data_IF_624189322883
#
_entry.id   IF_624189322883
#
_cell.length_a   1.000
_cell.length_b   1.000
_cell.length_c   1.000
_cell.angle_alpha   90.00
_cell.angle_beta   90.00
_cell.angle_gamma   90.00
#
_symmetry.space_group_name_H-M   'P 1'
#
loop_
_entity.id
_entity.type
_entity.pdbx_description
1 polymer ?
#
# COMPACT_ATOMS: atom_id res chain seq x y z
N UNK A 1 13.41 -23.60 -32.26
CA UNK A 1 12.78 -24.37 -30.83
C UNK A 1 13.45 -24.81 -30.24
N UNK A 2 13.87 -23.46 -29.04
CA UNK A 2 14.78 -23.62 -27.87
C UNK A 2 14.36 -24.20 -27.01
N UNK A 3 14.68 -25.18 -26.34
CA UNK A 3 14.18 -26.00 -25.14
C UNK A 3 13.68 -25.20 -23.73
N UNK A 4 12.24 -25.27 -23.15
CA UNK A 4 12.05 -24.84 -22.27
C UNK A 4 13.56 -25.13 -21.14
N UNK A 5 13.84 -24.15 -20.93
CA UNK A 5 14.69 -24.31 -19.05
C UNK A 5 13.97 -25.33 -18.17
N UNK A 6 14.27 -26.63 -18.05
CA UNK A 6 13.76 -27.27 -16.82
C UNK A 6 13.65 -26.37 -15.67
N UNK A 7 12.57 -25.88 -15.06
CA UNK A 7 12.77 -24.90 -14.01
C UNK A 7 13.10 -26.41 -12.80
N UNK A 8 14.31 -26.36 -12.33
CA UNK A 8 14.87 -27.35 -11.72
C UNK A 8 13.85 -27.26 -10.25
N UNK A 9 13.12 -28.17 -10.03
CA UNK A 9 12.37 -28.01 -8.92
C UNK A 9 13.06 -28.19 -7.23
N UNK A 10 13.25 -27.06 -6.60
CA UNK A 10 13.81 -27.54 -5.39
C UNK A 10 13.53 -28.58 -4.55
N UNK A 11 14.57 -29.39 -4.67
CA UNK A 11 13.99 -30.87 -3.54
C UNK A 11 14.38 -30.22 -2.38
N UNK A 12 13.22 -30.65 -1.00
CA UNK A 12 13.82 -30.59 0.00
C UNK A 12 14.19 -31.95 0.44
N UNK A 13 14.01 -32.68 -0.16
CA UNK A 13 13.84 -34.79 0.53
C UNK A 13 15.56 -34.66 1.66
N UNK A 14 16.89 -33.26 0.75
CA UNK A 14 17.83 -33.64 1.57
C UNK A 14 18.03 -32.26 2.17
N UNK A 15 17.65 -31.74 3.28
CA UNK A 15 17.43 -30.22 4.35
C UNK A 15 18.81 -30.94 5.36
N UNK A 16 20.25 -30.08 5.72
CA UNK A 16 20.95 -30.04 6.19
C UNK A 16 20.19 -29.41 7.90
N UNK A 17 20.43 -29.99 8.99
CA UNK A 17 19.47 -29.35 10.13
C UNK A 17 19.94 -27.77 10.81
N UNK A 18 21.17 -27.57 10.04
CA UNK A 18 21.82 -26.29 10.61
C UNK A 18 21.94 -26.19 11.88
N UNK A 19 22.10 -27.07 12.72
CA UNK A 19 22.34 -27.50 14.30
C UNK A 19 23.23 -26.35 14.69
N UNK A 20 24.60 -25.95 13.94
CA UNK A 20 25.65 -25.54 14.41
C UNK A 20 25.25 -23.71 14.07
N UNK A 21 24.16 -23.20 13.42
CA UNK A 21 24.12 -21.73 13.02
C UNK A 21 23.08 -21.58 14.26
N UNK A 22 23.92 -20.35 15.16
CA UNK A 22 23.01 -19.90 15.95
C UNK A 22 21.35 -19.21 15.94
N UNK A 23 20.99 -19.22 14.24
CA UNK A 23 20.16 -18.76 13.96
C UNK A 23 19.08 -20.05 14.36
N UNK A 24 19.50 -20.48 14.24
CA UNK A 24 18.70 -22.39 14.42
C UNK A 24 18.56 -22.85 15.67
N UNK A 25 19.19 -22.23 16.87
CA UNK A 25 19.55 -22.23 18.09
C UNK A 25 17.93 -21.89 19.07
N UNK A 26 17.94 -20.84 17.34
CA UNK A 26 16.40 -19.80 18.33
C UNK A 26 15.23 -20.67 18.19
N UNK A 27 14.02 -20.19 18.86
CA UNK A 27 12.91 -21.02 18.77
C UNK A 27 12.29 -20.21 17.27
N UNK A 28 11.78 -21.26 16.77
CA UNK A 28 10.51 -20.70 15.58
C UNK A 28 9.62 -19.89 15.03
N UNK A 29 9.31 -19.12 16.64
CA UNK A 29 8.79 -18.05 16.66
C UNK A 29 9.48 -16.83 16.44
N UNK A 30 10.74 -16.76 16.95
CA UNK A 30 11.86 -15.62 16.73
C UNK A 30 12.69 -15.70 15.89
N UNK A 31 12.42 -16.98 15.12
CA UNK A 31 12.81 -17.08 13.70
C UNK A 31 11.87 -16.64 12.82
N UNK A 32 10.70 -16.35 13.27
CA UNK A 32 9.68 -16.00 12.36
C UNK A 32 9.67 -14.12 12.19
N UNK A 33 9.82 -13.60 13.80
CA UNK A 33 10.12 -12.57 13.09
C UNK A 33 11.39 -12.11 12.61
N UNK A 34 12.66 -12.37 12.26
CA UNK A 34 13.44 -12.46 11.54
C UNK A 34 13.63 -12.57 10.65
N UNK A 35 12.72 -13.42 10.09
CA UNK A 35 12.27 -13.79 8.37
C UNK A 35 10.70 -12.88 7.99
N UNK A 36 10.20 -12.45 8.83
CA UNK A 36 9.11 -11.15 8.77
C UNK A 36 9.93 -10.04 8.33
N UNK A 37 10.97 -9.52 9.61
CA UNK A 37 11.69 -8.20 9.38
C UNK A 37 12.82 -8.16 8.40
N UNK A 38 12.91 -9.62 7.56
CA UNK A 38 14.25 -8.99 7.01
C UNK A 38 13.81 -9.47 5.45
N UNK A 39 12.54 -9.72 5.22
CA UNK A 39 11.88 -10.62 3.92
C UNK A 39 11.02 -9.24 3.94
N UNK A 40 10.58 -8.28 4.40
CA UNK A 40 9.43 -7.52 4.44
C UNK A 40 9.85 -6.56 2.84
N UNK A 41 9.11 -6.09 1.64
CA UNK A 41 9.34 -5.05 1.08
C UNK A 41 9.66 -3.42 1.93
N UNK A 42 10.51 -3.36 1.50
CA UNK A 42 10.88 -1.73 1.67
C UNK A 42 11.35 -0.81 0.57
N UNK A 43 11.56 0.25 0.61
CA UNK A 43 11.88 0.89 -0.55
C UNK A 43 13.07 1.13 -0.55
N UNK A 44 13.65 0.81 -2.01
CA UNK A 44 15.05 0.34 -2.44
C UNK A 44 16.28 1.65 -2.45
N UNK A 45 16.74 1.36 -1.69
CA UNK A 45 17.83 2.84 -1.46
C UNK A 45 18.76 2.71 -2.69
N UNK A 46 19.01 2.01 -3.60
CA UNK A 46 19.85 2.11 -4.97
C UNK A 46 18.38 3.05 -6.04
N UNK A 47 17.68 3.03 -5.74
CA UNK A 47 16.45 3.83 -6.33
C UNK A 47 15.25 4.49 -5.69
N UNK A 48 15.95 5.12 -5.01
CA UNK A 48 15.11 6.39 -4.89
C UNK A 48 14.50 7.51 -5.72
N UNK A 49 13.22 7.64 -5.42
CA UNK A 49 11.92 8.51 -5.87
C UNK A 49 12.82 9.99 -5.78
N UNK A 50 12.93 10.75 -6.90
CA UNK A 50 13.08 12.37 -6.94
C UNK A 50 12.68 13.19 -5.46
N UNK A 51 13.33 13.89 -5.09
CA UNK A 51 12.97 14.16 -3.59
C UNK A 51 11.84 15.30 -3.70
N UNK A 52 11.92 15.77 -4.89
CA UNK A 52 10.75 16.86 -5.27
C UNK A 52 9.18 16.43 -6.01
N UNK A 53 9.44 15.21 -5.89
CA UNK A 53 8.19 14.17 -6.70
C UNK A 53 6.69 14.02 -5.77
N UNK A 54 6.00 14.34 -6.48
CA UNK A 54 4.70 14.65 -5.31
C UNK A 54 4.20 13.53 -5.08
N UNK A 55 4.73 12.17 -5.26
CA UNK A 55 4.58 10.89 -4.79
C UNK A 55 5.23 10.33 -3.80
N UNK A 56 7.03 11.00 -3.14
CA UNK A 56 7.74 10.65 -2.41
C UNK A 56 6.94 10.73 -0.79
N UNK A 57 7.73 9.74 -0.20
CA UNK A 57 6.29 9.54 0.92
C UNK A 57 7.42 8.96 2.13
N UNK A 58 7.39 8.97 3.48
CA UNK A 58 8.68 8.59 4.37
C UNK A 58 8.64 6.85 4.19
N UNK A 59 7.43 6.55 3.89
CA UNK A 59 7.04 4.77 4.04
C UNK A 59 7.46 4.31 2.39
N UNK A 60 7.31 5.19 1.61
CA UNK A 60 7.66 5.04 0.15
C UNK A 60 8.67 6.36 -0.61
N UNK A 61 9.62 5.87 -0.53
CA UNK A 61 10.94 7.22 -0.88
C UNK A 61 11.54 6.55 -2.32
N UNK A 62 11.02 4.94 -2.68
CA UNK A 62 11.42 4.58 -3.68
C UNK A 62 11.05 3.44 -4.08
N UNK A 63 11.04 2.70 -5.19
CA UNK A 63 10.99 1.65 -5.45
C UNK A 63 10.59 0.47 -4.33
N UNK A 64 9.71 -0.68 -4.16
CA UNK A 64 9.69 -1.31 -3.11
C UNK A 64 10.22 -2.84 -3.63
N UNK A 65 11.18 -3.51 -2.78
CA UNK A 65 11.80 -4.16 -3.36
C UNK A 65 11.54 -5.26 -2.21
N UNK A 66 11.32 -6.46 -2.42
CA UNK A 66 11.91 -7.87 -1.02
C UNK A 66 13.06 -7.95 -1.28
N UNK A 67 14.00 -8.37 -0.20
CA UNK A 67 15.08 -8.22 0.20
C UNK A 67 15.09 -10.25 0.04
N UNK A 68 15.21 -11.36 -0.90
CA UNK A 68 15.48 -12.37 -1.17
C UNK A 68 16.95 -13.35 -1.01
N UNK A 69 17.92 -12.50 -0.63
CA UNK A 69 18.96 -12.86 -0.29
C UNK A 69 19.25 -13.99 0.81
N UNK A 70 18.55 -13.78 1.90
CA UNK A 70 18.30 -14.38 3.10
C UNK A 70 17.49 -16.17 2.14
N UNK A 71 16.54 -16.24 1.69
CA UNK A 71 15.88 -17.42 1.01
C UNK A 71 17.13 -17.93 -0.19
N UNK A 72 18.22 -17.34 -0.46
CA UNK A 72 18.93 -18.29 -1.05
C UNK A 72 20.06 -18.61 -0.61
N UNK A 73 19.99 -18.21 1.17
CA UNK A 73 21.07 -19.04 2.11
C UNK A 73 21.45 -20.51 2.02
N UNK A 74 20.26 -20.85 2.19
CA UNK A 74 20.31 -22.45 2.58
C UNK A 74 18.63 -22.98 2.33
N UNK A 75 18.61 -24.61 2.15
CA UNK A 75 17.31 -24.72 2.10
C UNK A 75 16.40 -24.96 3.07
N UNK A 76 16.74 -24.82 4.74
CA UNK A 76 16.39 -24.71 5.63
C UNK A 76 15.51 -23.39 5.94
N UNK A 77 16.57 -22.60 5.11
CA UNK A 77 15.97 -20.70 5.88
C UNK A 77 14.84 -20.82 4.50
N UNK A 78 14.78 -20.97 3.16
CA UNK A 78 14.01 -21.50 2.56
C UNK A 78 12.71 -21.99 2.50
N UNK A 79 12.61 -23.07 3.25
CA UNK A 79 11.30 -24.21 4.07
C UNK A 79 10.54 -23.23 4.96
N UNK A 80 11.60 -22.45 5.52
CA UNK A 80 11.00 -21.89 6.79
C UNK A 80 10.05 -20.63 6.44
N UNK A 81 10.58 -19.80 5.27
CA UNK A 81 10.44 -18.63 4.89
C UNK A 81 10.03 -17.76 3.35
N UNK A 82 9.87 -19.01 2.57
CA UNK A 82 9.74 -18.57 1.36
C UNK A 82 8.30 -17.90 1.04
N UNK A 83 7.73 -17.81 1.86
CA UNK A 83 5.77 -17.72 2.07
C UNK A 83 6.34 -16.13 2.24
N UNK A 84 7.10 -15.43 3.13
CA UNK A 84 7.13 -14.04 3.98
C UNK A 84 7.35 -13.03 2.89
N UNK A 85 7.97 -13.22 1.46
CA UNK A 85 7.99 -12.03 0.30
C UNK A 85 6.69 -11.72 0.18
N UNK A 86 5.61 -12.71 -0.16
CA UNK A 86 4.24 -12.83 -0.16
C UNK A 86 3.44 -12.30 0.54
N UNK A 87 3.09 -12.81 1.71
CA UNK A 87 2.33 -13.06 3.02
C UNK A 87 2.70 -11.53 3.78
N UNK A 88 4.12 -10.92 3.58
CA UNK A 88 4.13 -9.67 4.35
C UNK A 88 4.11 -8.25 3.06
N UNK A 89 3.99 -8.41 2.14
CA UNK A 89 3.77 -7.84 0.81
C UNK A 89 1.94 -7.18 0.91
N UNK A 90 2.52 -6.19 0.44
CA UNK A 90 1.75 -5.53 -0.31
C UNK A 90 1.13 -5.05 -1.63
N UNK A 91 0.25 -5.34 -2.20
CA UNK A 91 -0.15 -4.72 -3.35
C UNK A 91 -0.41 -3.38 -3.77
N UNK A 92 0.49 -2.85 -4.22
CA UNK A 92 0.62 -1.00 -4.27
C UNK A 92 0.19 -0.98 -5.84
N UNK A 93 -0.42 0.29 -5.73
CA UNK A 93 -1.65 0.59 -6.83
C UNK A 93 -1.18 2.50 -6.83
N UNK A 94 -0.94 2.65 -7.84
CA UNK A 94 -1.04 4.29 -7.67
C UNK A 94 -1.97 4.69 -8.91
N UNK A 95 -3.33 5.42 -8.90
CA UNK A 95 -4.34 5.57 -9.56
C UNK A 95 -4.70 6.85 -9.53
N UNK A 96 -3.57 7.81 -10.00
CA UNK A 96 -3.32 9.29 -10.20
C UNK A 96 -3.00 9.96 -10.97
N UNK A 97 -2.86 11.41 -11.27
CA UNK A 97 -2.64 11.31 -12.72
C UNK A 97 -0.91 11.30 -12.20
N UNK A 98 -0.31 11.36 -14.18
CA UNK A 98 1.12 11.25 -14.22
C UNK A 98 2.36 12.22 -13.18
N UNK A 99 1.80 12.82 -12.89
CA UNK A 99 2.85 14.01 -11.95
C UNK A 99 2.82 13.44 -10.69
N UNK A 100 1.40 12.64 -10.57
CA UNK A 100 1.22 12.26 -8.84
C UNK A 100 1.73 10.29 -8.83
N UNK A 101 2.72 10.18 -9.78
CA UNK A 101 2.92 8.89 -9.57
C UNK A 101 4.37 8.29 -10.47
N UNK A 102 4.96 7.28 -9.92
CA UNK A 102 6.29 6.89 -10.67
C UNK A 102 6.12 6.65 -11.66
N UNK A 103 6.72 6.90 -12.95
CA UNK A 103 7.01 5.98 -14.26
C UNK A 103 7.13 4.55 -14.18
N UNK A 104 7.63 3.85 -13.04
CA UNK A 104 8.15 2.59 -13.41
C UNK A 104 6.51 1.39 -13.17
N UNK A 105 5.35 2.46 -12.53
CA UNK A 105 3.81 2.07 -11.66
C UNK A 105 3.24 2.04 -13.13
N UNK A 106 3.46 2.46 -14.21
CA UNK A 106 2.64 2.41 -15.34
C UNK A 106 1.97 1.49 -15.53
N UNK A 107 2.50 -0.38 -15.59
CA UNK A 107 2.25 -1.21 -15.75
C UNK A 107 2.14 -2.40 -14.50
N UNK A 108 1.94 -1.90 -13.36
CA UNK A 108 2.37 -2.13 -11.90
C UNK A 108 0.77 -3.02 -12.08
N UNK A 109 -0.55 -3.33 -12.50
CA UNK A 109 -1.30 -3.60 -12.59
C UNK A 109 -1.30 -5.02 -13.57
N UNK A 110 -0.31 -5.02 -14.12
CA UNK A 110 -0.70 -5.90 -15.28
C UNK A 110 0.62 -6.96 -14.69
N UNK A 111 1.79 -6.36 -14.41
CA UNK A 111 2.79 -7.21 -13.71
C UNK A 111 2.12 -8.23 -12.48
N UNK A 112 1.67 -7.47 -11.75
CA UNK A 112 1.14 -7.76 -10.17
C UNK A 112 -0.09 -8.96 -10.67
N UNK A 113 -0.82 -8.91 -11.58
CA UNK A 113 -1.60 -9.70 -12.22
C UNK A 113 -1.12 -11.30 -12.37
N UNK A 114 -0.07 -10.99 -13.31
CA UNK A 114 0.59 -11.77 -13.92
C UNK A 114 1.19 -12.90 -12.68
N UNK A 115 1.88 -12.37 -11.45
CA UNK A 115 2.66 -12.50 -10.34
C UNK A 115 1.46 -13.56 -9.49
N UNK A 116 0.28 -12.85 -9.32
CA UNK A 116 -0.75 -13.49 -8.55
C UNK A 116 -1.13 -14.99 -9.35
N UNK A 117 -1.40 -14.53 -10.95
CA UNK A 117 -2.01 -16.06 -11.32
C UNK A 117 -0.58 -17.11 -11.22
N UNK A 118 0.54 -16.66 -11.24
CA UNK A 118 1.70 -17.76 -10.86
C UNK A 118 1.46 -18.05 -9.58
N UNK A 119 1.03 -17.40 -8.61
CA UNK A 119 0.89 -17.70 -7.03
C UNK A 119 -0.09 -18.94 -7.13
N UNK A 120 -1.20 -18.72 -7.76
CA UNK A 120 -2.26 -19.55 -8.02
C UNK A 120 -2.10 -20.65 -8.57
N UNK A 121 -1.81 -20.29 -9.75
CA UNK A 121 -1.82 -21.67 -10.39
C UNK A 121 -0.52 -22.36 -10.02
N UNK A 122 0.22 -22.52 -9.21
CA UNK A 122 1.02 -23.36 -8.06
C UNK A 122 0.17 -24.42 -6.82
N UNK A 123 -0.55 -23.42 -6.85
CA UNK A 123 -0.93 -24.12 -5.59
C UNK A 123 -0.89 -23.84 -4.29
N UNK A 124 0.16 -23.25 -4.47
CA UNK A 124 0.83 -22.49 -2.84
C UNK A 124 0.00 -21.80 -1.78
N UNK A 125 -1.47 -21.78 -1.67
CA UNK A 125 -2.44 -21.49 -0.89
C UNK A 125 -1.94 -20.01 -0.53
N UNK A 126 -0.91 -19.22 -0.95
CA UNK A 126 -0.36 -18.06 -0.29
C UNK A 126 -1.44 -16.81 -1.24
N UNK A 127 -1.53 -16.00 -0.35
CA UNK A 127 -2.56 -14.66 -0.37
C UNK A 127 -1.81 -13.81 0.26
N UNK A 128 -1.86 -12.44 -0.86
CA UNK A 128 -1.19 -10.71 -0.44
C UNK A 128 -2.29 -10.66 0.83
N UNK A 129 -2.67 -10.03 1.67
CA UNK A 129 -3.55 -9.72 2.67
C UNK A 129 -3.65 -8.18 2.36
N UNK A 130 -2.58 -7.72 1.94
CA UNK A 130 -3.16 -6.17 2.11
C UNK A 130 -3.01 -5.43 0.64
N UNK A 131 -3.86 -4.70 0.14
CA UNK A 131 -3.83 -4.01 -1.05
C UNK A 131 -3.77 -2.26 -0.41
N UNK A 132 -2.75 -1.82 -1.09
CA UNK A 132 -2.61 -0.13 -1.14
C UNK A 132 -2.50 0.72 -2.02
N UNK A 133 -3.40 1.76 -2.21
CA UNK A 133 -4.23 2.37 -3.64
C UNK A 133 -4.16 3.92 -3.33
N UNK A 134 -2.87 4.20 -3.71
CA UNK A 134 -3.12 6.12 -3.79
C UNK A 134 -3.89 6.43 -4.98
N UNK A 135 -5.10 6.88 -4.71
CA UNK A 135 -6.20 7.31 -5.31
C UNK A 135 -6.02 8.90 -5.75
N UNK A 136 -6.15 9.31 -7.19
CA UNK A 136 -6.37 10.68 -7.54
C UNK A 136 -8.09 11.38 -7.67
N UNK A 137 -8.48 12.52 -7.29
CA UNK A 137 -9.55 12.75 -7.25
C UNK A 137 -10.00 12.50 -8.55
N UNK A 138 -9.86 11.98 -9.85
CA UNK A 138 -10.89 11.59 -10.88
C UNK A 138 -11.17 10.17 -10.66
N UNK A 139 -10.01 9.47 -10.04
CA UNK A 139 -10.00 7.57 -10.34
C UNK A 139 -11.24 7.75 -8.91
N UNK A 140 -11.41 8.77 -8.27
CA UNK A 140 -12.52 8.65 -7.08
C UNK A 140 -13.78 9.69 -8.00
N UNK A 141 -13.61 9.76 -8.54
CA UNK A 141 -14.84 10.84 -9.38
C UNK A 141 -15.88 9.36 -10.58
N UNK A 142 -14.74 9.08 -10.92
CA UNK A 142 -14.78 7.79 -12.12
C UNK A 142 -14.63 6.93 -12.05
N UNK A 143 -15.15 6.01 -10.55
CA UNK A 143 -13.98 4.93 -10.07
C UNK A 143 -14.43 3.58 -10.87
N UNK A 144 -14.34 3.62 -12.54
CA UNK A 144 -14.21 2.35 -13.43
C UNK A 144 -12.59 1.88 -12.87
N UNK A 145 -11.88 2.87 -12.97
CA UNK A 145 -10.32 2.38 -12.79
C UNK A 145 -10.40 1.55 -11.17
N UNK A 146 -10.59 2.27 -10.61
CA UNK A 146 -10.64 1.86 -8.79
C UNK A 146 -11.31 0.42 -8.71
N UNK A 147 -12.27 0.16 -9.59
CA UNK A 147 -12.80 -0.99 -9.50
C UNK A 147 -12.11 -2.11 -9.93
N UNK A 148 -11.89 -1.66 -10.99
CA UNK A 148 -10.69 -3.24 -12.00
C UNK A 148 -9.66 -3.09 -11.38
N UNK A 149 -9.13 -2.38 -9.90
CA UNK A 149 -7.83 -2.67 -9.16
C UNK A 149 -8.37 -3.60 -7.95
N UNK A 150 -9.44 -3.23 -7.41
CA UNK A 150 -10.24 -4.12 -6.59
C UNK A 150 -10.58 -5.66 -6.86
N UNK A 151 -11.44 -5.60 -7.64
CA UNK A 151 -11.39 -6.65 -8.55
C UNK A 151 -10.09 -7.43 -9.84
N UNK A 152 -8.90 -7.16 -9.09
CA UNK A 152 -7.67 -7.88 -9.58
C UNK A 152 -7.76 -9.44 -9.26
N UNK A 153 -7.61 -9.98 -10.77
CA UNK A 153 -7.89 -11.69 -10.14
C UNK A 153 -6.86 -12.29 -9.47
N UNK A 154 -7.26 -13.20 -8.36
CA UNK A 154 -6.20 -13.96 -7.84
C UNK A 154 -5.93 -13.54 -6.58
N UNK A 155 -6.07 -11.89 -6.53
CA UNK A 155 -6.26 -11.59 -5.09
C UNK A 155 -7.38 -11.61 -4.43
N UNK A 156 -6.91 -11.62 -3.08
CA UNK A 156 -8.05 -12.19 -1.94
C UNK A 156 -7.33 -10.75 -0.44
N UNK A 157 -7.59 -9.84 -0.87
CA UNK A 157 -7.03 -8.83 0.30
C UNK A 157 -7.99 -9.16 1.33
N UNK A 158 -7.88 -8.64 2.75
CA UNK A 158 -8.61 -8.55 3.86
C UNK A 158 -8.36 -7.55 4.66
N UNK A 159 -7.45 -6.14 4.09
CA UNK A 159 -7.66 -4.83 4.20
C UNK A 159 -7.43 -4.08 2.73
N UNK A 160 -7.79 -3.17 2.31
CA UNK A 160 -7.50 -2.46 1.45
C UNK A 160 -7.23 -1.21 2.08
N UNK A 161 -6.30 -0.60 1.88
CA UNK A 161 -5.77 1.14 1.96
C UNK A 161 -6.05 2.37 0.82
N UNK A 162 -6.71 2.96 1.19
CA UNK A 162 -6.97 3.88 0.29
C UNK A 162 -6.46 5.21 0.71
N UNK A 163 -5.13 5.95 0.02
CA UNK A 163 -4.49 6.86 0.47
C UNK A 163 -4.55 8.21 -0.25
N UNK A 164 -5.16 9.35 -0.28
CA UNK A 164 -5.02 10.34 -1.17
C UNK A 164 -4.30 11.88 -0.81
N UNK A 165 -3.26 11.34 -0.99
CA UNK A 165 -2.33 12.58 -1.30
C UNK A 165 -2.52 14.31 -1.33
N UNK A 166 -2.17 14.82 -0.85
CA UNK A 166 -2.45 16.41 -1.29
C UNK A 166 -2.42 16.91 -2.35
N UNK A 167 -1.64 15.60 -3.66
CA UNK A 167 -1.61 16.69 -4.94
C UNK A 167 -2.84 15.50 -5.45
N UNK A 168 -3.62 14.72 -4.81
CA UNK A 168 -4.64 13.87 -5.34
C UNK A 168 -5.89 14.44 -4.93
N UNK A 169 -5.86 15.72 -4.22
CA UNK A 169 -7.92 16.62 -3.93
C UNK A 169 -8.12 17.04 -5.81
N UNK A 170 -8.98 17.15 -5.63
CA UNK A 170 -9.59 18.09 -6.07
C UNK A 170 -9.06 19.68 -5.76
N UNK A 171 -9.20 20.32 -7.09
CA UNK A 171 -8.19 22.05 -6.91
C UNK A 171 -7.51 22.14 -5.81
N UNK A 172 -6.88 21.13 -5.30
CA UNK A 172 -5.32 21.05 -4.70
C UNK A 172 -3.75 22.34 -5.47
N UNK A 173 -4.04 22.25 -6.38
CA UNK A 173 -3.22 23.87 -6.98
C UNK A 173 -3.96 24.90 -6.84
N UNK A 174 -5.13 25.10 -6.70
CA UNK A 174 -5.76 26.11 -6.30
C UNK A 174 -5.86 26.90 -5.34
N UNK A 175 -5.32 25.85 -4.23
CA UNK A 175 -5.17 26.32 -2.84
C UNK A 175 -6.91 26.60 -2.80
N UNK A 176 -7.88 25.99 -3.14
CA UNK A 176 -9.60 26.27 -3.01
C UNK A 176 -9.66 24.34 -1.46
N UNK A 177 -11.01 24.68 -1.55
CA UNK A 177 -11.25 23.99 -0.53
C UNK A 177 -10.95 22.32 -1.10
N UNK A 178 -10.34 21.81 -0.25
CA UNK A 178 -10.16 20.23 -0.71
C UNK A 178 -11.60 19.27 -0.66
N UNK A 179 -11.20 18.84 -1.65
CA UNK A 179 -12.92 17.46 -2.28
C UNK A 179 -12.72 16.37 -2.45
N UNK A 180 -13.44 15.61 -1.68
CA UNK A 180 -13.29 13.93 -2.04
C UNK A 180 -14.82 13.91 -2.63
N UNK A 181 -14.77 12.96 -3.87
CA UNK A 181 -15.51 12.35 -4.01
C UNK A 181 -15.99 11.46 -3.26
N UNK A 182 -17.80 11.10 -3.51
CA UNK A 182 -18.65 10.34 -3.05
C UNK A 182 -19.00 9.20 -4.22
N UNK A 183 -18.60 9.70 -5.36
CA UNK A 183 -19.19 7.91 -6.00
C UNK A 183 -18.57 6.75 -6.35
N UNK A 184 -16.91 6.74 -5.68
CA UNK A 184 -16.78 5.54 -5.74
C UNK A 184 -16.94 4.77 -4.23
N UNK A 185 -17.55 5.74 -3.15
CA UNK A 185 -18.34 5.01 -2.15
C UNK A 185 -19.39 4.08 -2.28
N UNK A 186 -20.01 4.93 -3.35
CA UNK A 186 -21.59 4.60 -3.51
C UNK A 186 -21.31 3.06 -5.14
N UNK A 187 -20.56 3.12 -5.43
CA UNK A 187 -20.39 2.86 -6.83
C UNK A 187 -19.50 1.26 -6.74
N UNK A 188 -18.25 1.77 -6.09
CA UNK A 188 -17.37 1.14 -5.93
C UNK A 188 -18.08 -1.02 -5.03
N UNK A 189 -17.75 -1.68 -5.25
CA UNK A 189 -17.53 -3.27 -4.88
C UNK A 189 -16.69 -3.29 -4.65
N UNK A 190 -16.77 -3.80 -3.01
CA UNK A 190 -15.20 -4.88 -2.85
C UNK A 190 -15.53 -6.04 -2.65
N UNK A 191 -14.00 -6.97 -2.44
CA UNK A 191 -14.50 -8.51 -3.05
C UNK A 191 -14.94 -9.31 -0.91
N UNK A 192 -15.27 -9.76 -1.00
CA UNK A 192 -16.10 -10.95 0.10
C UNK A 192 -14.69 -10.90 1.06
N UNK A 193 -13.67 -10.79 0.26
CA UNK A 193 -12.48 -11.23 1.44
C UNK A 193 -12.27 -10.00 2.06
N UNK A 194 -12.85 -8.98 1.62
CA UNK A 194 -12.00 -7.45 2.51
C UNK A 194 -13.19 -7.43 3.51
N UNK A 195 -12.56 -7.25 4.67
CA UNK A 195 -12.53 -7.27 6.41
C UNK A 195 -12.40 -5.83 6.79
N UNK A 196 -11.12 -4.67 6.41
CA UNK A 196 -10.96 -3.93 6.58
C UNK A 196 -10.84 -2.80 5.67
N UNK A 197 -11.45 -1.46 5.22
CA UNK A 197 -11.18 -0.17 4.41
C UNK A 197 -10.39 0.48 5.76
N UNK A 198 -9.53 1.37 5.36
CA UNK A 198 -8.77 2.84 5.51
C UNK A 198 -8.47 3.63 4.42
N UNK A 199 -8.86 4.57 5.02
CA UNK A 199 -8.73 6.00 4.06
C UNK A 199 -7.82 6.77 4.40
N UNK A 200 -6.92 6.88 4.12
CA UNK A 200 -5.66 7.91 4.84
C UNK A 200 -5.84 9.38 3.91
N UNK A 201 -6.41 10.37 4.45
CA UNK A 201 -6.57 11.76 4.07
C UNK A 201 -5.46 12.51 4.57
N UNK A 202 -4.62 12.85 3.48
CA UNK A 202 -3.41 13.63 3.71
C UNK A 202 -3.38 14.51 3.19
N UNK A 203 -2.77 15.63 3.97
CA UNK A 203 -2.75 17.06 3.54
C UNK A 203 -1.42 17.93 4.22
N UNK A 204 -1.53 19.38 4.22
CA UNK A 204 -0.74 20.41 4.84
C UNK A 204 -1.03 20.36 5.92
N UNK A 205 -0.10 21.07 7.00
CA UNK A 205 -0.78 21.08 8.73
C UNK A 205 -1.62 22.36 8.29
N UNK A 206 -1.73 23.53 7.22
CA UNK A 206 -2.34 24.31 7.12
C UNK A 206 -3.93 23.82 7.12
N UNK A 207 -4.14 22.78 6.22
CA UNK A 207 -5.33 22.20 5.84
C UNK A 207 -6.41 21.35 7.05
N UNK A 208 -5.69 21.09 8.06
CA UNK A 208 -6.59 20.18 9.05
C UNK A 208 -7.50 20.11 9.25
N UNK A 209 -7.99 21.93 9.69
CA UNK A 209 -9.51 22.09 9.69
C UNK A 209 -10.25 21.15 8.43
N UNK A 210 -9.54 21.33 7.29
CA UNK A 210 -10.79 21.25 6.23
C UNK A 210 -10.93 19.47 5.80
N UNK A 211 -9.49 18.96 6.48
CA UNK A 211 -9.51 17.53 6.46
C UNK A 211 -10.30 16.68 7.77
N UNK A 212 -10.54 17.55 8.62
CA UNK A 212 -11.08 17.27 9.94
C UNK A 212 -12.59 16.90 9.59
N UNK A 213 -13.18 18.30 8.74
CA UNK A 213 -14.67 18.43 8.31
C UNK A 213 -14.76 17.16 7.22
N UNK A 214 -14.00 16.73 6.19
CA UNK A 214 -14.37 15.90 5.29
C UNK A 214 -14.10 14.56 6.49
N UNK A 215 -13.60 14.47 7.05
CA UNK A 215 -13.11 13.06 8.30
C UNK A 215 -14.60 12.80 8.74
N UNK A 216 -15.21 13.93 9.10
CA UNK A 216 -16.44 13.51 10.17
C UNK A 216 -17.79 13.72 9.12
N UNK A 217 -17.62 13.55 7.80
CA UNK A 217 -18.84 13.55 6.78
C UNK A 217 -18.37 12.20 6.36
N UNK A 218 -17.15 11.69 6.36
CA UNK A 218 -16.64 10.55 5.49
C UNK A 218 -17.05 9.14 6.64
N UNK A 219 -17.15 10.09 8.04
CA UNK A 219 -17.81 8.51 9.18
C UNK A 219 -19.47 7.62 8.46
N UNK A 220 -19.98 8.73 7.95
CA UNK A 220 -21.49 8.78 7.57
C UNK A 220 -21.45 7.84 6.39
N UNK A 221 -20.34 7.05 6.02
CA UNK A 221 -20.10 6.20 4.08
C UNK A 221 -19.96 4.98 4.91
N UNK A 222 -20.56 4.36 3.73
CA UNK A 222 -21.00 2.67 3.87
C UNK A 222 -20.17 2.12 2.66
N UNK A 223 -19.26 1.54 2.57
CA UNK A 223 -18.85 0.32 1.43
C UNK A 223 -19.57 -0.49 1.75
N UNK A 224 -20.03 -1.11 0.28
CA UNK A 224 -20.51 -2.98 -0.55
C UNK A 224 -19.47 -3.41 -0.09
N UNK A 225 -19.51 -4.78 0.02
CA UNK A 225 -19.19 -6.14 -0.28
C UNK A 225 -19.43 -6.50 -1.60
N UNK A 226 -19.81 -7.59 -2.10
CA UNK A 226 -20.08 -8.57 -3.01
C UNK A 226 -20.82 -9.20 -2.76
N UNK A 227 -20.59 -9.94 -1.68
CA UNK A 227 -21.62 -10.80 -0.97
C UNK A 227 -23.01 -9.87 -0.49
N UNK A 228 -23.21 -8.46 -0.35
CA UNK A 228 -23.89 -7.40 -0.24
C UNK A 228 -23.52 -6.85 1.45
N UNK A 229 -22.71 -7.90 1.99
CA UNK A 229 -21.84 -6.93 3.26
C UNK A 229 -22.07 -5.52 3.56
N UNK A 230 -21.88 -4.77 4.18
CA UNK A 230 -21.84 -3.45 4.91
C UNK A 230 -20.31 -3.45 5.42
N UNK A 231 -19.31 -2.31 4.63
CA UNK A 231 -18.19 -2.35 5.90
C UNK A 231 -18.78 -0.59 6.24
N UNK A 232 -18.73 -0.40 7.69
CA UNK A 232 -18.79 1.31 8.45
C UNK A 232 -17.68 1.66 9.22
N UNK A 233 -17.81 2.43 9.15
CA UNK A 233 -16.88 3.48 10.18
C UNK A 233 -17.69 3.13 11.89
N UNK A 234 -18.80 3.21 11.86
CA UNK A 234 -19.56 2.86 13.23
C UNK A 234 -19.94 1.57 13.47
N UNK A 235 -19.57 0.63 13.69
CA UNK A 235 -19.82 -0.73 13.71
C UNK A 235 -20.37 -0.96 15.61
N UNK A 236 -20.53 -1.77 16.08
CA UNK A 236 -21.14 -2.36 17.67
C UNK A 236 -19.99 -2.09 18.31
N UNK A 237 -18.87 -2.58 17.96
CA UNK A 237 -16.94 -2.70 18.45
C UNK A 237 -16.51 -1.22 18.35
N UNK A 238 -17.11 -0.34 17.79
CA UNK A 238 -15.92 0.35 16.66
C UNK A 238 -17.10 1.85 16.95
N UNK A 239 -16.81 3.04 17.45
CA UNK A 239 -17.32 4.52 17.31
C UNK A 239 -16.35 5.84 16.02
N UNK A 240 -16.08 5.49 15.01
CA UNK A 240 -15.43 6.11 13.78
C UNK A 240 -13.63 6.16 14.54
N UNK A 241 -13.30 4.62 14.83
CA UNK A 241 -12.01 4.78 14.69
C UNK A 241 -10.97 5.96 13.29
N UNK A 242 -10.40 6.83 14.49
CA UNK A 242 -9.01 7.78 13.59
C UNK A 242 -8.21 7.77 14.41
N UNK A 243 -6.94 7.80 13.66
CA UNK A 243 -5.70 8.48 13.60
C UNK A 243 -5.34 9.15 13.14
N UNK A 244 -4.13 10.28 13.85
CA UNK A 244 -3.64 11.37 13.37
C UNK A 244 -2.10 10.73 13.43
N UNK A 245 -1.26 10.84 11.97
CA UNK A 245 0.30 10.82 12.09
C UNK A 245 0.78 12.07 11.08
N UNK A 246 1.88 12.97 11.85
CA UNK A 246 2.46 13.74 11.00
C UNK A 246 3.85 13.02 10.09
N UNK A 247 4.47 13.70 9.18
CA UNK A 247 5.19 13.53 8.68
C UNK A 247 6.07 14.85 8.29
N UNK A 248 7.61 14.98 7.58
CA UNK A 248 8.21 16.04 6.98
C UNK A 248 9.08 15.77 5.76
N UNK A 249 9.23 16.39 5.38
CA UNK A 249 10.01 16.23 4.45
C UNK A 249 10.96 17.81 4.26
N UNK A 250 12.34 17.06 3.46
CA UNK A 250 12.92 19.01 2.99
C UNK A 250 12.18 18.91 1.90
N UNK A 251 11.63 20.24 1.87
CA UNK A 251 11.12 20.73 0.66
C UNK A 251 11.73 20.61 -0.32
N UNK A 252 11.24 20.86 -1.79
CA UNK A 252 12.18 20.90 -2.95
C UNK A 252 13.17 22.12 -3.55
N UNK A 253 13.98 21.65 -4.09
CA UNK A 253 15.28 23.15 -4.28
C UNK A 253 14.40 24.42 -4.88
N UNK A 254 14.86 25.28 -4.70
CA UNK A 254 14.62 26.38 -4.84
C UNK A 254 13.84 26.86 -6.52
N UNK A 255 14.35 25.65 -7.40
CA UNK A 255 14.06 25.81 -9.15
C UNK A 255 12.20 24.65 -9.03
N UNK A 256 11.94 24.58 -7.99
CA UNK A 256 10.84 23.39 -7.89
C UNK A 256 10.56 23.36 -7.28
N UNK A 257 10.44 25.11 -6.34
CA UNK A 257 9.41 24.80 -5.41
C UNK A 257 8.19 25.34 -6.13
N UNK A 258 6.69 25.39 -5.94
CA UNK A 258 6.08 25.65 -5.93
C UNK A 258 5.47 27.12 -4.91
N UNK A 259 5.52 27.93 -5.64
CA UNK A 259 5.59 29.27 -4.70
C UNK A 259 4.82 28.74 -3.10
N UNK A 260 3.97 27.95 -3.03
CA UNK A 260 2.93 27.05 -2.02
C UNK A 260 3.36 26.87 -1.30
N UNK A 261 4.36 25.75 -1.35
CA UNK A 261 5.19 24.68 -0.46
C UNK A 261 6.05 25.22 0.66
N UNK A 262 6.10 26.89 0.82
CA UNK A 262 6.07 27.21 1.58
C UNK A 262 5.55 27.42 2.85
N UNK A 263 5.83 26.12 3.65
CA UNK A 263 5.70 25.96 4.76
C UNK A 263 5.75 27.37 5.95
N UNK A 264 5.27 28.32 6.44
CA UNK A 264 5.63 29.02 7.68
C UNK A 264 6.36 28.98 8.06
N UNK A 265 7.53 28.28 7.97
CA UNK A 265 8.55 27.89 9.07
C UNK A 265 9.68 28.34 8.35
N UNK A 266 10.41 29.20 8.76
CA UNK A 266 11.82 29.73 8.15
C UNK A 266 13.10 28.53 7.89
N UNK A 267 12.40 27.27 8.63
CA UNK A 267 13.54 26.12 7.63
C UNK A 267 13.17 25.15 6.63
N UNK A 268 12.53 26.00 5.69
CA UNK A 268 12.13 25.13 4.39
C UNK A 268 11.26 23.75 4.32
N UNK A 269 11.31 23.18 5.79
CA UNK A 269 10.53 22.09 6.40
C UNK A 269 8.61 22.08 5.51
N UNK A 270 8.52 20.94 4.87
CA UNK A 270 6.98 20.69 4.47
C UNK A 270 6.18 19.79 5.65
N UNK A 271 5.49 20.33 6.21
CA UNK A 271 4.50 19.29 7.52
C UNK A 271 3.23 18.90 6.88
N UNK A 272 3.54 17.56 6.50
CA UNK A 272 2.22 16.55 6.01
C UNK A 272 1.62 16.19 7.37
N UNK A 273 0.12 16.09 7.50
CA UNK A 273 -0.83 15.97 8.14
C UNK A 273 -1.50 14.48 7.36
N UNK A 274 -1.41 13.64 8.19
CA UNK A 274 -2.44 12.35 7.70
C UNK A 274 -3.58 11.85 8.88
N UNK A 275 -5.09 11.99 8.28
CA UNK A 275 -5.76 11.35 9.23
C UNK A 275 -6.13 10.35 8.83
N UNK A 276 -6.84 8.84 9.49
CA UNK A 276 -7.17 7.72 8.92
C UNK A 276 -8.42 7.34 9.81
N UNK A 277 -8.80 7.18 8.72
CA UNK A 277 -10.60 6.51 9.26
C UNK A 277 -10.57 4.89 8.92
N UNK A 278 -11.24 4.45 9.92
CA UNK A 278 -11.38 2.81 9.34
C UNK A 278 -12.73 2.61 9.59
N UNK A 279 -12.95 1.62 8.46
CA UNK A 279 -14.07 0.76 8.07
C UNK A 279 -14.27 -0.57 8.15
N UNK A 280 -15.22 -1.60 8.66
CA UNK A 280 -14.95 -2.71 9.15
C UNK A 280 -16.38 -3.15 8.77
N UNK A 281 -16.45 -4.57 8.66
CA UNK A 281 -17.50 -5.38 8.23
C UNK A 281 -18.60 -5.13 9.74
N UNK A 282 -19.94 -5.02 9.17
CA UNK A 282 -20.93 -4.81 10.48
C UNK A 282 -20.97 -6.53 10.95
#
# INVERSE_FOLDING_TARGET
MEGDPKLLRLSFTNTLPQDRSPLFTLPGEIRNLIWEYTITPGSDPTRPFLADSLYRRPDYWGEQKSHVALLCTCKAIYAEAWQFPWTTSELLYYLSNNETRPLSHQYSRWRQKTVLKALDGNQYGIRIKHMRIFAGWQTLEFPSELQGVLYTLYSAPRTITVTIRRADYGNWRANRKLEVPENWVNQCRFRDSVETIRVEFECLEDKIAEVDEITQQALKWQFRRQDGELLSATTRDAQGEMEARWWVNKGASEDLRWSRDIGDKEDGRIWHFVRTVVWRVK
#
